data_IF_958831966109
#
_entry.id   IF_958831966109
#
_cell.length_a   1.000
_cell.length_b   1.000
_cell.length_c   1.000
_cell.angle_alpha   90.00
_cell.angle_beta   90.00
_cell.angle_gamma   90.00
#
_symmetry.space_group_name_H-M   'P 1'
#
loop_
_entity.id
_entity.type
_entity.pdbx_description
1 polymer ?
#
# COMPACT_ATOMS: atom_id res chain seq x y z
N UNK A 1 16.95 -11.41 -5.12
CA UNK A 1 16.64 -10.85 -6.19
C UNK A 1 17.98 -9.74 -7.24
N UNK A 2 17.73 -9.72 -7.97
CA UNK A 2 18.61 -8.39 -8.64
C UNK A 2 18.03 -7.26 -8.98
N UNK A 3 17.75 -6.42 -8.53
CA UNK A 3 16.99 -5.09 -7.89
C UNK A 3 17.58 -4.26 -9.41
N UNK A 4 17.69 -4.77 -10.36
CA UNK A 4 17.97 -4.30 -11.83
C UNK A 4 17.08 -4.52 -12.69
N UNK A 5 16.36 -5.75 -12.46
CA UNK A 5 15.24 -6.40 -13.01
C UNK A 5 13.85 -6.08 -11.92
N UNK A 6 12.73 -6.26 -12.95
CA UNK A 6 11.29 -5.56 -12.57
C UNK A 6 10.99 -7.20 -11.92
N UNK A 7 10.01 -7.03 -11.03
CA UNK A 7 9.28 -7.68 -10.28
C UNK A 7 8.37 -8.74 -11.61
N UNK A 8 8.33 -9.57 -11.52
CA UNK A 8 6.95 -10.31 -12.94
C UNK A 8 5.64 -9.74 -12.50
N UNK A 9 5.19 -9.35 -11.55
CA UNK A 9 3.45 -9.05 -11.09
C UNK A 9 4.07 -7.51 -11.56
N UNK A 10 5.04 -6.34 -11.87
CA UNK A 10 4.99 -5.41 -12.35
C UNK A 10 5.42 -5.14 -13.67
N UNK A 11 5.73 -6.59 -14.08
CA UNK A 11 6.86 -6.05 -15.25
C UNK A 11 5.74 -5.68 -16.44
N UNK A 12 5.04 -5.71 -16.55
CA UNK A 12 3.39 -5.48 -17.95
C UNK A 12 3.28 -4.11 -17.72
N UNK A 13 3.20 -3.65 -16.66
CA UNK A 13 3.15 -1.66 -16.18
C UNK A 13 4.67 -1.17 -16.33
N UNK A 14 5.42 -2.20 -16.22
CA UNK A 14 6.61 -1.38 -16.51
C UNK A 14 6.94 -1.36 -17.97
N UNK A 15 6.85 -2.24 -18.83
CA UNK A 15 6.81 -2.25 -19.87
C UNK A 15 6.14 -1.42 -20.83
N UNK A 16 4.90 -0.98 -20.18
CA UNK A 16 4.12 0.06 -21.07
C UNK A 16 4.22 1.15 -20.66
N UNK A 17 4.96 1.75 -19.66
CA UNK A 17 5.49 3.54 -19.28
C UNK A 17 6.51 2.95 -19.91
N UNK A 18 7.72 2.46 -19.80
CA UNK A 18 8.84 2.24 -20.72
C UNK A 18 8.65 2.60 -22.28
N UNK A 19 7.75 1.48 -23.21
CA UNK A 19 7.34 2.20 -24.77
C UNK A 19 6.49 3.59 -24.77
N UNK A 20 5.83 4.37 -23.68
CA UNK A 20 5.38 5.56 -23.63
C UNK A 20 6.84 6.52 -24.15
N UNK A 21 7.63 6.24 -23.33
CA UNK A 21 8.65 7.42 -23.24
C UNK A 21 9.05 8.26 -23.07
N UNK A 22 7.65 8.71 -21.91
CA UNK A 22 7.00 9.80 -20.93
C UNK A 22 7.87 9.62 -19.85
N UNK A 23 7.96 8.57 -19.46
CA UNK A 23 8.51 8.25 -17.47
C UNK A 23 10.02 7.57 -17.91
N UNK A 24 10.77 8.61 -16.68
CA UNK A 24 12.10 7.73 -16.30
C UNK A 24 12.15 6.85 -15.29
N UNK A 25 12.31 5.60 -15.63
CA UNK A 25 12.51 3.93 -14.80
C UNK A 25 13.29 4.14 -13.66
N UNK A 26 13.23 3.84 -12.43
CA UNK A 26 14.18 4.02 -11.29
C UNK A 26 14.16 2.49 -11.00
N UNK A 27 14.65 1.58 -10.72
CA UNK A 27 14.24 0.92 -10.16
C UNK A 27 15.47 0.53 -8.76
N UNK A 28 14.75 -0.19 -7.17
CA UNK A 28 15.65 -0.34 -6.33
C UNK A 28 15.19 -1.29 -5.72
N UNK A 29 16.18 -1.97 -4.76
CA UNK A 29 16.03 -3.47 -4.34
C UNK A 29 14.85 -3.30 -3.11
N UNK A 30 13.88 -3.36 -2.64
CA UNK A 30 12.99 -3.43 -2.24
C UNK A 30 12.80 -4.17 -1.21
N UNK A 31 13.17 -5.44 -1.10
CA UNK A 31 13.12 -6.38 -0.62
C UNK A 31 14.04 -6.72 0.67
N UNK A 32 15.55 -6.30 0.21
CA UNK A 32 16.54 -5.69 0.65
C UNK A 32 16.39 -4.62 1.52
N UNK A 33 16.37 -3.52 0.77
CA UNK A 33 15.88 -2.47 1.66
C UNK A 33 14.88 -2.50 2.83
N UNK A 34 13.75 -3.45 2.67
CA UNK A 34 12.42 -3.71 3.53
C UNK A 34 12.97 -4.47 4.42
N UNK A 35 14.24 -5.59 4.19
CA UNK A 35 14.70 -6.11 5.43
C UNK A 35 15.79 -5.14 6.36
N UNK A 36 15.73 -3.70 6.05
CA UNK A 36 16.97 -3.19 6.33
C UNK A 36 17.93 -3.00 5.79
N UNK A 37 18.61 -3.36 4.62
CA UNK A 37 19.81 -2.86 4.06
C UNK A 37 19.37 -1.80 3.49
N UNK A 38 20.88 -0.97 2.93
CA UNK A 38 20.36 0.52 2.54
C UNK A 38 19.89 0.40 1.24
N UNK A 39 19.28 1.63 1.04
CA UNK A 39 18.59 1.84 -0.53
C UNK A 39 19.78 1.67 -1.75
N UNK A 40 19.50 1.22 -2.69
CA UNK A 40 20.24 0.47 -3.85
C UNK A 40 19.39 1.10 -4.72
N UNK A 41 19.72 1.84 -6.04
CA UNK A 41 18.80 2.09 -6.82
C UNK A 41 19.49 1.88 -8.04
N UNK A 42 19.08 1.57 -9.45
CA UNK A 42 19.59 2.10 -10.91
C UNK A 42 19.90 3.32 -11.24
N UNK A 43 21.01 3.97 -11.94
CA UNK A 43 21.19 4.97 -11.92
C UNK A 43 20.63 5.94 -12.31
N UNK A 44 20.26 7.53 -12.13
CA UNK A 44 19.77 8.38 -12.25
C UNK A 44 20.22 9.49 -13.07
N UNK A 45 19.48 9.56 -14.41
CA UNK A 45 20.30 10.70 -15.31
C UNK A 45 19.53 12.02 -15.23
N UNK A 46 17.92 12.09 -14.43
CA UNK A 46 17.73 13.31 -14.70
C UNK A 46 16.44 13.49 -13.07
N UNK A 47 16.76 14.26 -12.28
CA UNK A 47 15.62 13.76 -10.68
C UNK A 47 14.59 15.19 -10.69
N UNK A 48 15.30 15.51 -11.60
CA UNK A 48 14.14 17.47 -11.67
C UNK A 48 12.58 17.39 -11.61
N UNK A 49 12.45 16.35 -12.44
CA UNK A 49 10.85 15.84 -12.37
C UNK A 49 10.38 15.14 -10.92
N UNK A 50 8.72 15.80 -10.31
CA UNK A 50 8.24 14.85 -9.27
C UNK A 50 8.50 13.07 -9.91
N UNK A 51 8.90 12.46 -8.82
CA UNK A 51 8.86 10.81 -8.80
C UNK A 51 7.28 10.31 -8.12
N UNK A 52 6.87 9.02 -9.12
CA UNK A 52 6.02 8.31 -8.65
C UNK A 52 6.23 7.05 -7.63
N UNK A 53 6.14 6.67 -6.53
CA UNK A 53 6.61 5.55 -6.27
C UNK A 53 5.59 4.63 -7.03
N UNK A 54 5.46 3.36 -7.61
CA UNK A 54 4.92 2.22 -7.99
C UNK A 54 5.65 1.23 -7.77
N UNK A 55 4.84 0.15 -7.09
CA UNK A 55 5.41 -0.85 -5.98
C UNK A 55 4.57 -1.74 -4.98
N UNK A 56 4.71 -2.28 -4.22
CA UNK A 56 3.72 -2.67 -3.41
C UNK A 56 3.47 -2.14 -2.14
N UNK A 57 2.21 -1.85 -1.94
CA UNK A 57 1.44 -1.75 -0.53
C UNK A 57 2.79 -1.27 0.69
N UNK A 58 3.13 -0.58 1.26
CA UNK A 58 4.19 0.02 2.63
C UNK A 58 3.31 0.02 3.35
N UNK A 59 3.57 -0.51 4.52
CA UNK A 59 2.98 0.61 5.56
C UNK A 59 3.00 2.14 5.99
N UNK A 60 2.43 2.34 6.03
CA UNK A 60 2.82 3.98 7.06
C UNK A 60 4.18 4.50 6.91
N UNK A 61 5.04 4.03 8.15
CA UNK A 61 6.19 4.05 8.92
C UNK A 61 7.26 3.74 7.59
N UNK A 62 6.76 2.23 6.62
CA UNK A 62 7.69 2.47 5.73
C UNK A 62 7.86 3.00 4.79
N UNK A 63 6.72 3.66 4.17
CA UNK A 63 6.57 4.54 3.64
C UNK A 63 7.55 6.20 3.48
N UNK A 64 7.27 5.78 5.01
CA UNK A 64 7.72 7.20 5.21
C UNK A 64 9.01 7.26 5.57
N UNK A 65 9.57 6.10 5.49
CA UNK A 65 11.43 5.53 5.73
C UNK A 65 11.86 5.75 4.30
N UNK A 66 10.69 5.29 2.81
CA UNK A 66 11.59 5.03 1.89
C UNK A 66 10.83 6.43 1.73
N UNK A 67 10.34 7.73 1.96
CA UNK A 67 10.44 9.37 1.31
C UNK A 67 11.86 9.35 1.86
N UNK A 68 12.04 9.01 2.88
CA UNK A 68 13.43 9.87 3.80
C UNK A 68 14.39 9.72 3.14
N UNK A 69 14.43 8.14 3.28
CA UNK A 69 16.13 7.96 2.17
C UNK A 69 15.88 8.06 0.70
N UNK A 70 14.51 8.76 0.27
CA UNK A 70 14.69 9.05 -1.32
C UNK A 70 15.39 10.75 -1.21
N UNK A 71 14.59 11.57 -0.25
CA UNK A 71 15.01 12.67 0.03
C UNK A 71 16.39 12.83 0.42
N UNK A 72 16.97 12.39 0.89
CA UNK A 72 18.10 12.26 1.38
C UNK A 72 19.41 12.18 0.05
N UNK A 73 18.69 11.77 -1.05
CA UNK A 73 19.29 11.68 -2.38
C UNK A 73 18.77 12.38 -3.35
N UNK A 74 17.96 13.68 -3.34
CA UNK A 74 17.66 14.45 -3.70
C UNK A 74 16.30 14.38 -4.63
N UNK A 75 15.61 13.12 -4.39
CA UNK A 75 14.62 12.44 -4.77
C UNK A 75 13.11 12.84 -4.48
N UNK A 76 12.36 13.55 -4.50
CA UNK A 76 11.38 13.73 -3.99
C UNK A 76 9.70 13.22 -4.63
N UNK A 77 9.47 12.40 -3.96
CA UNK A 77 8.11 11.42 -4.40
C UNK A 77 6.59 12.48 -4.02
N UNK A 78 6.14 12.86 -5.06
CA UNK A 78 4.97 13.42 -5.24
C UNK A 78 4.07 13.19 -4.06
N UNK A 79 3.59 11.98 -3.28
CA UNK A 79 2.71 11.82 -2.76
C UNK A 79 3.89 12.21 -1.51
N UNK A 80 3.31 12.53 -0.47
CA UNK A 80 3.89 12.73 1.02
C UNK A 80 3.24 11.46 1.71
N UNK A 81 4.02 11.45 3.03
CA UNK A 81 3.48 10.44 3.96
C UNK A 81 2.39 10.55 4.18
N UNK A 82 2.25 11.89 4.84
CA UNK A 82 0.88 12.15 5.45
C UNK A 82 -0.62 11.80 4.38
N UNK A 83 -0.31 12.27 3.06
CA UNK A 83 -0.92 11.87 1.59
C UNK A 83 -1.06 10.41 1.59
N UNK A 84 -0.34 9.77 1.85
CA UNK A 84 -0.24 8.04 1.83
C UNK A 84 -0.70 7.35 2.60
N UNK A 85 -0.53 7.56 3.57
CA UNK A 85 -1.37 7.13 5.28
C UNK A 85 -2.82 7.49 5.04
N UNK A 86 -3.10 9.00 4.70
CA UNK A 86 -4.59 9.53 5.07
C UNK A 86 -5.36 8.71 3.70
N UNK A 87 -4.75 8.75 2.45
CA UNK A 87 -5.84 8.02 1.15
C UNK A 87 -5.26 6.21 1.22
N UNK A 88 -4.22 5.36 1.77
CA UNK A 88 -3.99 4.13 1.67
C UNK A 88 -4.77 3.62 2.78
N UNK A 89 -5.02 4.34 3.89
CA UNK A 89 -5.54 3.23 5.17
C UNK A 89 -7.14 3.54 4.85
N UNK A 90 -7.77 2.48 4.71
CA UNK A 90 -9.38 3.08 4.01
C UNK A 90 -10.00 3.42 5.68
N UNK A 91 -9.72 3.11 7.47
CA UNK A 91 -10.36 3.90 8.52
C UNK A 91 -10.22 5.42 8.27
N UNK A 92 -8.70 6.04 7.65
CA UNK A 92 -8.55 7.42 7.61
C UNK A 92 -9.23 8.17 6.49
N UNK A 93 -9.72 6.85 5.26
CA UNK A 93 -10.64 7.96 3.94
C UNK A 93 -11.84 7.53 4.25
N UNK A 94 -12.43 6.71 5.26
CA UNK A 94 -13.54 6.48 5.47
C UNK A 94 -14.43 7.36 5.78
N UNK A 95 -14.32 8.52 6.51
CA UNK A 95 -15.21 9.89 7.10
C UNK A 95 -15.48 10.58 5.76
N UNK A 96 -14.39 10.83 4.92
CA UNK A 96 -14.74 11.48 4.04
C UNK A 96 -15.74 10.91 3.03
N UNK A 97 -15.51 9.61 2.30
CA UNK A 97 -16.07 8.79 1.36
C UNK A 97 -17.54 8.17 2.32
N UNK A 98 -17.93 8.02 3.77
CA UNK A 98 -18.69 7.20 4.24
C UNK A 98 -20.57 7.31 3.73
N UNK A 99 -20.50 8.66 2.94
CA UNK A 99 -21.95 8.72 2.28
C UNK A 99 -22.37 8.00 1.04
N UNK A 100 -20.66 7.66 0.56
CA UNK A 100 -20.60 6.60 -0.89
C UNK A 100 -20.56 5.40 -0.81
N UNK A 101 -19.93 4.92 0.48
CA UNK A 101 -19.73 3.54 0.73
C UNK A 101 -19.85 2.38 1.60
N UNK A 102 -19.90 1.40 1.76
CA UNK A 102 -20.30 0.79 2.91
C UNK A 102 -20.37 0.95 4.10
N UNK A 103 -20.94 0.75 5.40
CA UNK A 103 -20.88 1.13 6.64
C UNK A 103 -19.70 0.25 7.23
N UNK A 104 -18.98 0.96 7.77
CA UNK A 104 -17.48 -0.06 8.24
C UNK A 104 -17.31 0.00 9.79
N UNK A 105 -17.44 -0.46 10.81
CA UNK A 105 -16.95 -0.69 12.11
C UNK A 105 -15.06 -1.05 12.07
N UNK A 106 -14.33 -0.09 12.43
CA UNK A 106 -12.87 -0.29 13.16
C UNK A 106 -12.72 -0.83 14.08
N UNK A 107 -11.45 -1.86 14.35
CA UNK A 107 -10.90 -2.07 15.64
C UNK A 107 -9.26 -1.63 15.60
N UNK A 108 -8.70 -0.69 15.94
CA UNK A 108 -7.33 -0.34 15.41
C UNK A 108 -6.53 -1.74 16.10
N UNK A 109 -6.78 -1.74 17.36
CA UNK A 109 -6.08 -3.55 17.97
C UNK A 109 -6.15 -4.18 17.52
N UNK A 110 -6.65 -4.78 17.13
CA UNK A 110 -6.78 -6.16 15.84
C UNK A 110 -7.70 -6.56 16.87
N UNK A 111 -8.72 -6.27 17.86
CA UNK A 111 -9.60 -6.58 18.47
C UNK A 111 -10.95 -7.25 18.19
N UNK A 112 -11.68 -7.87 17.41
CA UNK A 112 -12.56 -7.83 16.89
C UNK A 112 -14.05 -7.89 17.92
N UNK A 113 -14.90 -7.05 18.37
CA UNK A 113 -16.12 -7.37 19.28
C UNK A 113 -17.04 -8.22 17.96
N UNK A 114 -16.97 -9.30 18.22
CA UNK A 114 -18.25 -10.22 17.39
C UNK A 114 -19.39 -9.65 17.52
N UNK A 115 -19.92 -9.44 18.89
CA UNK A 115 -20.86 -9.17 19.67
C UNK A 115 -21.74 -7.85 18.65
N UNK A 116 -20.65 -6.54 18.94
CA UNK A 116 -20.82 -5.38 18.46
C UNK A 116 -21.09 -5.62 16.79
N UNK A 117 -19.92 -6.61 16.29
CA UNK A 117 -20.55 -6.44 14.66
C UNK A 117 -21.70 -7.16 14.28
N UNK A 118 -22.18 -7.98 14.71
CA UNK A 118 -23.87 -9.24 14.83
C UNK A 118 -24.47 -8.31 14.93
N UNK A 119 -24.50 -7.45 16.03
CA UNK A 119 -25.69 -6.20 16.64
C UNK A 119 -25.59 -5.47 15.02
N UNK A 120 -24.90 -4.55 14.75
CA UNK A 120 -24.47 -3.31 13.56
C UNK A 120 -24.68 -4.34 11.98
N UNK A 121 -24.36 -5.45 11.50
CA UNK A 121 -24.52 -6.06 10.21
C UNK A 121 -25.33 -7.37 10.56
N UNK A 122 -26.13 -7.25 9.66
CA UNK A 122 -26.71 -8.95 9.00
C UNK A 122 -25.45 -9.60 8.44
N UNK A 123 -24.21 -8.93 7.48
CA UNK A 123 -23.75 -9.58 6.30
C UNK A 123 -22.62 -9.11 6.68
N UNK A 124 -21.48 -9.37 6.82
CA UNK A 124 -20.33 -8.67 7.17
C UNK A 124 -18.76 -9.10 5.82
N UNK A 125 -18.17 -8.25 6.07
CA UNK A 125 -16.65 -9.12 5.50
C UNK A 125 -16.02 -8.51 6.41
N UNK A 126 -14.61 -8.78 6.66
CA UNK A 126 -13.35 -8.85 7.15
C UNK A 126 -12.24 -8.26 6.26
N UNK A 127 -11.62 -7.15 6.48
CA UNK A 127 -10.54 -6.57 5.91
C UNK A 127 -9.41 -5.82 6.57
N UNK A 128 -8.10 -6.02 6.24
CA UNK A 128 -6.87 -5.99 6.85
C UNK A 128 -7.36 -4.43 6.20
N UNK A 129 -7.11 -2.97 6.99
CA UNK A 129 -7.02 -1.65 6.92
C UNK A 129 -5.57 -1.90 5.45
N UNK A 130 -4.36 -1.93 5.60
CA UNK A 130 -3.47 -1.93 4.52
C UNK A 130 -3.53 -3.07 3.51
N UNK A 131 -3.86 -4.33 3.57
CA UNK A 131 -3.98 -5.39 2.35
C UNK A 131 -5.56 -6.21 2.45
N UNK A 132 -5.42 -6.25 1.25
CA UNK A 132 -6.27 -7.49 0.89
C UNK A 132 -6.16 -8.52 0.88
N UNK A 133 -6.06 -9.41 2.57
CA UNK A 133 -5.34 -11.01 1.94
C UNK A 133 -6.05 -11.85 1.29
N UNK A 134 -5.55 -12.11 0.39
CA UNK A 134 -6.33 -12.86 -1.42
C UNK A 134 -5.93 -14.03 -0.78
N UNK A 135 -6.42 -15.42 -1.36
CA UNK A 135 -5.81 -16.85 -1.14
C UNK A 135 -5.54 -16.93 0.11
N UNK A 136 -5.98 -16.53 1.21
CA UNK A 136 -6.10 -17.24 2.70
C UNK A 136 -7.23 -18.49 2.73
N UNK A 137 -7.24 -19.36 3.98
CA UNK A 137 -8.24 -20.12 4.06
C UNK A 137 -9.29 -18.96 4.79
N UNK A 138 -9.20 -18.11 5.06
CA UNK A 138 -10.02 -17.42 5.97
C UNK A 138 -11.35 -16.64 5.12
N UNK A 139 -12.61 -17.10 5.18
CA UNK A 139 -13.39 -16.90 4.50
C UNK A 139 -13.77 -14.70 4.49
N UNK A 140 -13.44 -14.20 3.65
CA UNK A 140 -13.84 -12.47 3.56
C UNK A 140 -15.28 -12.43 3.88
N UNK A 141 -16.40 -13.11 3.70
CA UNK A 141 -17.81 -12.98 4.08
C UNK A 141 -18.22 -14.05 5.29
N UNK A 142 -19.02 -12.97 5.99
CA UNK A 142 -19.62 -13.65 7.55
C UNK A 142 -21.20 -12.91 6.99
N UNK A 143 -21.84 -14.12 8.34
CA UNK A 143 -23.19 -13.52 8.64
C UNK A 143 -23.14 -13.63 9.83
N UNK A 144 -24.72 -13.44 10.71
CA UNK A 144 -24.99 -13.29 12.06
C UNK A 144 -24.34 -14.69 12.93
N UNK A 145 -24.39 -15.72 11.98
CA UNK A 145 -24.08 -17.16 12.59
C UNK A 145 -22.62 -17.57 13.01
N UNK A 146 -22.08 -16.65 12.86
CA UNK A 146 -20.72 -16.57 13.03
C UNK A 146 -20.29 -16.42 14.16
N UNK A 147 -19.46 -18.04 15.13
CA UNK A 147 -18.73 -17.85 16.59
C UNK A 147 -17.55 -17.27 16.39
N UNK A 148 -17.36 -17.15 17.91
CA UNK A 148 -15.17 -16.73 18.43
C UNK A 148 -15.01 -18.43 17.87
#
# INVERSE_FOLDING_TARGET
MNYREVNEDMHDEYQTAEDTGLFNMILFNYDAWLNGEKLRMTDQTDISNPVLYRGWMLKPEEYKKLYGDLADRGIHLLTTPEAYANMHLFPNVYPMIKEDTAEMLCFPDGKIDVEKVKQHFNRFMIKDSVKSTKGTEFPAFFDRSVTQ
#
